data_IF_027296763066
#
_entry.id   IF_027296763066
#
_cell.length_a   1.000
_cell.length_b   1.000
_cell.length_c   1.000
_cell.angle_alpha   90.00
_cell.angle_beta   90.00
_cell.angle_gamma   90.00
#
_symmetry.space_group_name_H-M   'P 1'
#
loop_
_entity.id
_entity.type
_entity.pdbx_description
1 polymer ?
#
# COMPACT_ATOMS: atom_id res chain seq x y z
N UNK A 1 16.16 -4.00 6.49
CA UNK A 1 15.70 -5.60 6.31
C UNK A 1 15.96 -5.37 4.84
N UNK A 2 14.77 -5.36 4.30
CA UNK A 2 14.24 -5.67 2.86
C UNK A 2 15.83 -5.72 1.93
N UNK A 3 16.75 -4.66 1.81
CA UNK A 3 18.07 -4.42 0.91
C UNK A 3 19.07 -5.13 0.97
N UNK A 4 19.21 -6.32 2.45
CA UNK A 4 20.43 -6.62 2.95
C UNK A 4 20.94 -7.65 1.73
N UNK A 5 19.82 -8.51 0.49
CA UNK A 5 20.70 -9.35 -0.51
C UNK A 5 21.17 -7.97 -1.87
N UNK A 6 20.94 -7.03 -1.18
CA UNK A 6 20.99 -6.01 -2.51
C UNK A 6 22.60 -5.06 -2.25
N UNK A 7 23.46 -4.45 -3.71
CA UNK A 7 24.48 -3.49 -3.51
C UNK A 7 24.15 -2.17 -2.77
N UNK A 8 22.90 -2.15 -2.38
CA UNK A 8 22.02 -1.11 -1.65
C UNK A 8 22.24 -1.01 0.11
N UNK A 9 22.56 -2.27 0.63
CA UNK A 9 22.01 -2.54 2.40
C UNK A 9 22.77 -1.30 2.93
N UNK A 10 23.40 -0.81 2.65
CA UNK A 10 24.39 0.20 3.94
C UNK A 10 24.16 1.64 2.80
N UNK A 11 23.15 1.61 2.33
CA UNK A 11 22.98 3.04 1.77
C UNK A 11 20.82 3.18 1.75
N UNK A 12 20.51 2.26 2.76
CA UNK A 12 18.87 2.22 2.68
C UNK A 12 18.34 3.79 3.09
N UNK A 13 19.25 4.90 4.02
CA UNK A 13 18.85 5.74 4.23
C UNK A 13 18.93 6.88 3.00
N UNK A 14 20.42 6.84 2.75
CA UNK A 14 20.39 7.93 0.79
C UNK A 14 19.22 7.44 -0.26
N UNK A 15 18.73 5.88 -0.62
CA UNK A 15 18.10 5.75 -1.30
C UNK A 15 16.50 6.11 -1.28
N UNK A 16 16.19 5.75 0.10
CA UNK A 16 14.62 6.99 0.70
C UNK A 16 14.78 8.06 0.46
N UNK A 17 15.45 8.60 1.37
CA UNK A 17 15.64 10.31 0.91
C UNK A 17 15.71 10.84 -0.63
N UNK A 18 16.33 10.08 -1.32
CA UNK A 18 16.10 10.32 -3.10
C UNK A 18 15.10 10.26 -3.61
N UNK A 19 14.73 9.16 -3.22
CA UNK A 19 13.20 8.60 -3.75
C UNK A 19 12.57 9.86 -3.77
N UNK A 20 11.90 9.81 -2.37
CA UNK A 20 11.03 11.12 -1.81
C UNK A 20 11.91 12.58 -2.60
N UNK A 21 13.15 13.14 -2.62
CA UNK A 21 13.37 13.83 -3.35
C UNK A 21 12.79 14.20 -5.29
N UNK A 22 13.03 12.84 -5.87
CA UNK A 22 12.46 12.71 -6.73
C UNK A 22 10.57 12.49 -7.15
N UNK A 23 10.54 12.14 -6.07
CA UNK A 23 8.56 12.33 -6.15
C UNK A 23 8.56 13.63 -6.37
N UNK A 24 8.99 14.62 -5.02
CA UNK A 24 8.27 15.84 -4.69
C UNK A 24 9.00 16.81 -5.89
N UNK A 25 10.24 16.31 -6.85
CA UNK A 25 10.29 17.39 -7.82
C UNK A 25 9.53 16.66 -9.00
N UNK A 26 8.79 15.42 -9.49
CA UNK A 26 7.58 15.49 -10.06
C UNK A 26 6.44 16.25 -9.74
N UNK A 27 6.49 15.87 -8.38
CA UNK A 27 4.67 15.99 -7.58
C UNK A 27 4.68 17.82 -7.53
N UNK A 28 5.82 18.67 -7.46
CA UNK A 28 5.65 20.20 -7.52
C UNK A 28 5.37 20.72 -8.62
N UNK A 29 5.03 20.11 -9.81
CA UNK A 29 4.76 20.31 -11.49
C UNK A 29 2.66 20.38 -11.43
N UNK A 30 2.37 20.10 -10.33
CA UNK A 30 1.30 19.68 -10.58
C UNK A 30 0.55 19.98 -9.06
N UNK A 31 1.32 20.57 -8.12
CA UNK A 31 0.83 20.84 -6.65
C UNK A 31 0.79 19.08 -5.74
N UNK A 32 1.00 18.26 -6.32
CA UNK A 32 0.55 17.09 -5.76
C UNK A 32 1.03 16.53 -4.31
N UNK A 33 0.50 16.00 -3.74
CA UNK A 33 0.96 14.74 -2.38
C UNK A 33 2.22 13.81 -2.86
N UNK A 34 3.17 13.69 -1.98
CA UNK A 34 4.15 12.64 -1.99
C UNK A 34 3.69 11.78 -1.18
N UNK A 35 3.78 10.64 -1.46
CA UNK A 35 3.33 9.41 -0.33
C UNK A 35 5.21 8.70 0.06
N UNK A 36 5.59 8.15 1.04
CA UNK A 36 6.87 7.52 1.50
C UNK A 36 5.81 5.84 1.15
N UNK A 37 6.28 5.24 0.76
CA UNK A 37 6.15 4.27 0.27
C UNK A 37 7.07 3.07 1.37
N UNK A 38 6.08 2.04 1.83
CA UNK A 38 7.14 1.28 3.10
C UNK A 38 6.51 -0.07 2.77
N UNK A 39 6.87 -0.90 2.30
CA UNK A 39 6.61 -2.57 2.29
C UNK A 39 6.82 -3.36 2.85
N UNK A 40 6.54 -4.81 3.02
CA UNK A 40 6.58 -5.83 4.11
C UNK A 40 8.23 -6.06 3.85
N UNK A 41 8.66 -6.95 5.30
CA UNK A 41 10.22 -6.98 5.28
C UNK A 41 10.80 -8.36 4.47
N UNK A 42 9.88 -8.84 3.99
CA UNK A 42 9.87 -10.48 3.31
C UNK A 42 10.20 -10.94 3.75
N UNK A 43 10.04 -11.29 5.41
CA UNK A 43 10.08 -12.41 6.03
C UNK A 43 9.20 -12.31 7.53
N UNK A 44 8.90 -13.72 7.90
CA UNK A 44 7.95 -13.73 9.26
C UNK A 44 8.66 -13.60 10.44
N UNK A 45 7.68 -12.96 11.19
CA UNK A 45 8.18 -12.78 12.74
C UNK A 45 7.69 -13.92 13.83
N UNK A 46 8.30 -13.56 14.68
CA UNK A 46 7.98 -15.11 15.80
C UNK A 46 6.89 -15.12 16.01
N UNK A 47 6.32 -15.94 16.18
CA UNK A 47 6.91 -17.61 16.51
C UNK A 47 7.04 -18.26 15.22
N UNK A 48 6.24 -17.33 13.83
CA UNK A 48 6.52 -18.56 12.72
C UNK A 48 7.50 -17.80 11.68
N UNK A 49 8.46 -17.35 12.25
CA UNK A 49 9.56 -17.18 11.45
C UNK A 49 10.62 -16.69 12.21
N UNK A 50 11.57 -16.17 11.65
CA UNK A 50 12.92 -16.00 12.38
C UNK A 50 12.83 -14.42 13.03
N UNK A 51 12.28 -13.49 12.43
CA UNK A 51 12.30 -12.15 12.90
C UNK A 51 11.53 -11.54 14.34
N UNK A 52 12.34 -10.94 15.14
CA UNK A 52 12.09 -10.28 16.49
C UNK A 52 11.22 -9.01 15.99
N UNK A 53 10.14 -8.59 16.53
CA UNK A 53 9.12 -7.36 16.37
C UNK A 53 9.88 -6.36 16.34
N UNK A 54 11.30 -6.40 17.54
CA UNK A 54 11.96 -4.81 17.50
C UNK A 54 12.95 -4.51 16.40
N UNK A 55 13.30 -5.42 15.97
CA UNK A 55 14.17 -5.72 14.53
C UNK A 55 13.24 -5.08 13.41
N UNK A 56 12.40 -5.84 13.44
CA UNK A 56 11.41 -4.90 12.05
C UNK A 56 10.84 -3.53 12.48
N UNK A 57 10.76 -3.43 13.54
CA UNK A 57 9.99 -2.01 14.07
C UNK A 57 11.57 -0.96 14.13
N UNK A 58 12.69 -1.46 14.27
CA UNK A 58 13.81 -0.18 13.79
C UNK A 58 13.91 -0.46 12.53
N UNK A 59 13.80 -1.24 11.97
CA UNK A 59 13.52 -0.59 10.26
C UNK A 59 12.83 -0.46 9.58
N UNK A 60 11.45 -0.55 10.35
CA UNK A 60 10.38 0.95 9.83
C UNK A 60 11.11 2.20 10.19
N UNK A 61 11.06 2.00 11.40
CA UNK A 61 11.63 3.67 11.89
C UNK A 61 13.01 4.44 11.10
N UNK A 62 13.92 3.58 10.48
CA UNK A 62 15.46 3.92 9.85
C UNK A 62 14.14 4.50 8.51
N UNK A 63 13.57 4.03 7.68
CA UNK A 63 13.17 4.14 6.24
C UNK A 63 11.82 4.89 6.88
N UNK A 64 11.10 5.09 7.68
CA UNK A 64 10.10 6.27 7.96
C UNK A 64 10.75 7.20 8.00
N UNK A 65 11.91 7.70 9.41
CA UNK A 65 13.13 9.01 8.96
C UNK A 65 13.34 9.25 7.93
N UNK A 66 14.25 8.49 6.97
CA UNK A 66 14.74 8.68 5.85
C UNK A 66 13.50 9.11 4.97
N UNK A 67 12.43 8.65 4.54
CA UNK A 67 11.62 9.74 3.89
C UNK A 67 10.76 10.58 4.45
N UNK A 68 10.76 10.88 5.59
CA UNK A 68 10.30 12.11 6.18
C UNK A 68 11.80 12.93 5.92
N UNK A 69 12.80 12.80 5.95
CA UNK A 69 13.53 14.13 5.77
C UNK A 69 13.75 13.90 4.75
N UNK A 70 13.59 13.09 3.78
CA UNK A 70 13.45 13.24 2.31
C UNK A 70 12.17 14.59 1.42
N UNK A 71 11.28 14.55 2.60
CA UNK A 71 10.02 15.67 2.74
C UNK A 71 9.15 15.12 1.94
N UNK A 72 8.73 13.94 2.54
CA UNK A 72 7.01 13.11 1.58
C UNK A 72 6.13 14.08 2.85
N UNK A 73 4.57 13.91 2.37
CA UNK A 73 3.68 14.94 2.55
C UNK A 73 2.79 13.75 3.83
N UNK A 74 3.16 12.31 3.43
CA UNK A 74 2.49 11.45 4.63
C UNK A 74 3.43 9.67 3.68
N UNK A 75 3.30 8.93 4.99
CA UNK A 75 3.57 7.57 4.62
C UNK A 75 2.72 6.80 4.78
N UNK A 76 2.62 5.66 3.69
CA UNK A 76 1.81 4.04 3.27
C UNK A 76 2.70 3.05 3.53
N UNK A 77 2.31 2.55 4.31
CA UNK A 77 2.77 1.24 4.74
C UNK A 77 1.65 0.49 4.16
N UNK A 78 1.92 -0.22 2.96
CA UNK A 78 1.37 -1.01 1.81
C UNK A 78 1.85 -2.55 1.41
N UNK A 79 1.00 -3.39 0.60
CA UNK A 79 1.30 -4.57 0.49
C UNK A 79 1.08 -5.51 1.41
N UNK A 80 0.67 -5.00 2.94
CA UNK A 80 1.17 -5.69 4.36
C UNK A 80 0.34 -6.75 4.13
N UNK A 81 0.31 -7.85 4.89
CA UNK A 81 0.01 -9.37 4.95
C UNK A 81 -0.45 -9.52 6.49
N UNK A 82 0.59 -9.67 7.55
CA UNK A 82 0.33 -9.69 9.24
C UNK A 82 -0.10 -8.73 9.73
N UNK A 83 -0.40 -8.78 10.79
CA UNK A 83 -1.25 -7.71 11.68
C UNK A 83 0.39 -6.94 12.78
N UNK A 84 0.79 -8.08 12.77
CA UNK A 84 1.94 -8.06 13.66
C UNK A 84 3.29 -7.53 12.93
N UNK A 85 3.06 -7.68 11.70
CA UNK A 85 4.81 -6.72 11.09
C UNK A 85 3.83 -5.10 10.48
N UNK A 86 2.62 -5.33 10.86
CA UNK A 86 1.97 -4.15 10.25
C UNK A 86 1.67 -2.93 11.47
N UNK A 87 2.07 -3.78 12.38
CA UNK A 87 2.06 -2.91 13.91
C UNK A 87 3.50 -2.37 14.44
N UNK A 88 4.34 -3.58 13.99
CA UNK A 88 5.79 -3.03 13.97
C UNK A 88 6.68 -1.95 13.14
N UNK A 89 5.28 -2.07 11.83
CA UNK A 89 5.91 -0.99 10.87
C UNK A 89 4.91 0.30 11.35
N UNK A 90 3.68 0.20 11.90
CA UNK A 90 3.12 1.48 12.06
C UNK A 90 3.92 2.00 13.49
N UNK A 91 4.60 1.42 15.05
CA UNK A 91 5.10 1.96 15.55
C UNK A 91 6.76 2.18 15.08
N UNK A 92 7.40 1.66 14.37
CA UNK A 92 8.58 2.27 13.95
C UNK A 92 8.80 3.57 13.53
N UNK A 93 7.42 3.77 12.22
CA UNK A 93 7.52 5.07 11.72
C UNK A 93 6.60 6.00 12.62
N UNK A 94 5.87 6.19 13.61
CA UNK A 94 5.38 6.92 14.55
C UNK A 94 6.31 7.06 15.49
N UNK A 95 7.36 6.41 15.78
CA UNK A 95 8.38 6.73 16.67
C UNK A 95 9.42 7.78 16.52
N UNK A 96 9.27 7.78 15.07
CA UNK A 96 10.41 9.03 14.45
C UNK A 96 10.05 10.23 13.14
N UNK A 97 8.41 10.11 13.28
CA UNK A 97 8.02 11.47 12.58
C UNK A 97 6.46 11.77 12.67
N UNK A 98 5.92 12.67 12.91
CA UNK A 98 4.59 12.98 13.40
C UNK A 98 3.58 12.62 11.92
N UNK A 99 4.01 12.45 10.77
CA UNK A 99 3.67 12.84 9.16
C UNK A 99 2.28 11.52 9.58
N UNK A 100 1.35 11.94 8.72
CA UNK A 100 0.09 10.79 8.67
C UNK A 100 0.21 9.58 8.07
N UNK A 101 0.14 8.46 8.61
CA UNK A 101 0.12 7.25 8.23
C UNK A 101 -1.14 6.62 7.59
N UNK A 102 -0.70 5.59 5.95
CA UNK A 102 -1.69 5.61 5.61
C UNK A 102 -1.59 3.69 5.82
N UNK A 103 -1.98 2.66 5.93
CA UNK A 103 -2.25 1.51 5.65
C UNK A 103 -2.76 0.61 5.03
N UNK A 104 -2.46 0.08 4.07
CA UNK A 104 -2.92 -1.07 2.64
C UNK A 104 -2.03 -2.16 3.11
N UNK A 105 -3.22 -3.07 3.17
CA UNK A 105 -3.34 -4.60 3.22
C UNK A 105 -3.70 -5.25 1.68
N UNK A 106 -2.73 -6.75 1.30
CA UNK A 106 -3.19 -7.53 -0.02
C UNK A 106 -3.78 -8.33 0.33
N UNK A 107 -4.98 -8.87 0.02
CA UNK A 107 -6.02 -9.88 0.43
C UNK A 107 -5.91 -10.31 -1.00
N UNK A 108 -4.93 -11.72 -1.06
CA UNK A 108 -4.76 -12.51 -1.89
C UNK A 108 -5.43 -14.17 -1.71
N UNK A 109 -6.55 -14.34 -1.10
CA UNK A 109 -7.08 -15.31 -0.48
C UNK A 109 -8.08 -15.24 -0.12
N UNK A 110 -9.40 -14.30 -1.23
CA UNK A 110 -10.25 -13.72 -1.07
C UNK A 110 -10.24 -12.67 -0.24
N UNK A 111 -11.39 -12.27 0.35
CA UNK A 111 -11.60 -11.42 1.38
C UNK A 111 -10.33 -11.33 2.79
N UNK A 112 -9.06 -12.06 2.12
CA UNK A 112 -8.17 -12.33 3.52
C UNK A 112 -7.09 -12.55 2.63
N UNK A 113 -6.16 -12.02 3.55
CA UNK A 113 -4.36 -12.05 3.59
C UNK A 113 -3.98 -13.41 3.29
N UNK A 114 -2.76 -14.15 2.83
CA UNK A 114 -2.05 -15.24 3.11
C UNK A 114 -2.31 -15.48 4.78
N UNK A 115 -1.72 -14.37 5.64
CA UNK A 115 -1.83 -14.88 6.62
C UNK A 115 -3.75 -14.65 7.90
N UNK A 116 -4.43 -15.12 6.81
CA UNK A 116 -5.74 -15.14 7.35
C UNK A 116 -6.53 -13.73 7.70
N UNK A 117 -5.70 -12.85 7.77
CA UNK A 117 -6.45 -11.16 8.11
C UNK A 117 -7.18 -10.64 7.52
N UNK A 118 -8.53 -10.44 7.77
CA UNK A 118 -9.50 -10.03 7.41
C UNK A 118 -9.86 -8.40 7.42
N UNK A 119 -10.15 -7.78 6.71
CA UNK A 119 -10.70 -6.26 6.23
C UNK A 119 -11.05 -5.48 7.55
N UNK A 120 -12.55 -6.47 8.70
CA UNK A 120 -12.70 -5.99 9.27
C UNK A 120 -11.76 -5.78 10.73
N UNK A 121 -10.97 -6.76 10.88
CA UNK A 121 -9.48 -7.05 12.10
C UNK A 121 -8.92 -5.61 11.63
N UNK A 122 -8.52 -5.90 10.15
CA UNK A 122 -7.44 -4.77 10.37
C UNK A 122 -7.80 -3.19 10.38
N UNK A 123 -9.26 -2.82 9.78
CA UNK A 123 -9.48 -1.52 9.91
C UNK A 123 -9.64 -1.24 11.56
N UNK A 124 -10.40 -1.79 12.30
CA UNK A 124 -10.37 -1.28 13.77
C UNK A 124 -9.13 -1.26 14.58
N UNK A 125 -8.14 -2.29 14.41
CA UNK A 125 -6.62 -1.75 15.16
C UNK A 125 -5.91 -0.98 14.66
N UNK A 126 -5.89 -0.65 13.30
CA UNK A 126 -5.11 0.44 12.95
C UNK A 126 -5.68 1.91 12.71
N UNK A 127 -6.93 1.84 12.42
CA UNK A 127 -7.84 3.45 12.92
C UNK A 127 -8.10 3.97 14.55
N UNK A 128 -8.17 2.68 15.37
CA UNK A 128 -7.58 2.93 16.87
C UNK A 128 -6.43 3.60 17.13
N UNK A 129 -5.71 3.05 16.34
CA UNK A 129 -3.79 3.41 16.18
C UNK A 129 -3.57 4.46 15.69
N UNK A 130 -4.37 5.20 15.08
CA UNK A 130 -4.47 6.68 14.53
C UNK A 130 -4.11 6.70 13.38
N UNK A 131 -4.05 5.73 12.15
CA UNK A 131 -3.83 5.45 10.95
C UNK A 131 -4.86 6.22 10.44
N UNK A 132 -4.83 7.83 9.36
CA UNK A 132 -5.71 8.73 8.83
C UNK A 132 -6.73 7.90 7.50
N UNK A 133 -6.06 7.19 7.03
CA UNK A 133 -6.72 6.03 6.05
C UNK A 133 -6.64 4.21 6.43
N UNK A 134 -7.50 3.33 5.85
CA UNK A 134 -7.55 2.27 5.66
C UNK A 134 -7.66 2.01 4.59
N UNK A 135 -6.76 0.98 3.78
CA UNK A 135 -6.45 0.38 2.50
C UNK A 135 -6.15 -0.60 2.13
N UNK A 136 -6.68 -0.91 1.01
CA UNK A 136 -6.25 -2.43 0.06
C UNK A 136 -5.44 -1.63 -1.11
N UNK A 137 -4.24 -3.13 -1.62
CA UNK A 137 -3.77 -2.72 -2.73
C UNK A 137 -3.55 -4.22 -2.99
N UNK A 138 -2.76 -4.17 -4.63
CA UNK A 138 -2.64 -5.39 -4.92
C UNK A 138 -3.68 -6.62 -4.44
N UNK A 139 -3.58 -7.73 -4.35
CA UNK A 139 -4.70 -8.62 -4.56
C UNK A 139 -4.76 -9.60 -5.45
N UNK A 140 -6.20 -10.27 -5.57
CA UNK A 140 -6.45 -10.92 -6.94
C UNK A 140 -7.30 -10.23 -7.96
N UNK A 141 -8.94 -10.29 -8.06
CA UNK A 141 -9.30 -9.55 -9.12
C UNK A 141 -10.50 -8.35 -8.31
N UNK A 142 -10.90 -7.58 -9.64
CA UNK A 142 -11.46 -6.28 -9.14
C UNK A 142 -12.70 -6.82 -8.31
N UNK A 143 -13.12 -7.53 -8.69
CA UNK A 143 -14.78 -7.77 -7.71
C UNK A 143 -14.13 -8.16 -6.17
N UNK A 144 -12.83 -8.81 -6.02
CA UNK A 144 -12.50 -9.28 -4.62
C UNK A 144 -12.38 -8.41 -4.19
N UNK A 145 -11.77 -7.03 -4.90
CA UNK A 145 -11.50 -5.80 -3.59
C UNK A 145 -12.41 -5.08 -3.68
N UNK A 146 -13.54 -5.42 -4.63
CA UNK A 146 -14.64 -4.75 -4.24
C UNK A 146 -15.69 -5.28 -3.07
N UNK A 147 -15.30 -6.68 -2.82
CA UNK A 147 -15.90 -7.03 -1.30
C UNK A 147 -14.99 -6.51 -0.17
N UNK A 148 -13.83 -6.48 -0.30
CA UNK A 148 -13.00 -6.25 0.77
C UNK A 148 -13.15 -4.58 0.48
N UNK A 149 -13.41 -3.51 0.19
CA UNK A 149 -14.03 -2.66 0.29
C UNK A 149 -15.10 -2.37 1.25
N UNK A 150 -16.30 -3.25 0.86
CA UNK A 150 -17.34 -3.63 1.38
C UNK A 150 -17.14 -4.06 2.87
N UNK A 151 -16.59 -4.84 2.96
CA UNK A 151 -16.19 -5.28 4.71
C UNK A 151 -15.95 -4.11 5.03
N UNK A 152 -14.74 -3.25 4.64
CA UNK A 152 -14.09 -2.16 5.68
C UNK A 152 -15.19 -1.07 5.84
N UNK A 153 -16.07 -1.17 5.00
CA UNK A 153 -17.16 -0.01 5.06
C UNK A 153 -18.36 -0.10 5.66
N UNK A 154 -18.35 -1.56 5.92
CA UNK A 154 -19.38 -1.89 6.76
C UNK A 154 -18.55 -2.45 8.12
N UNK A 155 -17.84 -1.95 8.64
CA UNK A 155 -17.32 -2.43 9.58
C UNK A 155 -16.78 -0.97 10.87
N UNK A 156 -16.60 0.08 9.38
CA UNK A 156 -15.65 1.42 9.96
C UNK A 156 -16.51 2.75 9.02
N UNK A 157 -17.65 2.51 8.94
CA UNK A 157 -17.90 4.06 7.86
C UNK A 157 -17.18 5.02 7.75
N UNK A 158 -16.86 5.25 8.72
CA UNK A 158 -16.17 6.85 9.29
C UNK A 158 -14.81 6.96 8.62
N UNK A 159 -14.09 5.94 8.50
CA UNK A 159 -12.40 5.62 8.09
C UNK A 159 -12.20 5.61 6.76
N UNK A 160 -11.90 6.99 6.02
CA UNK A 160 -11.35 7.20 4.69
C UNK A 160 -10.62 5.76 4.00
N UNK A 161 -11.17 5.26 3.18
CA UNK A 161 -10.33 4.29 2.77
C UNK A 161 -9.88 4.65 1.30
N UNK A 162 -8.48 3.61 1.26
CA UNK A 162 -7.49 4.38 0.16
C UNK A 162 -7.16 2.67 -0.64
N UNK A 163 -7.67 2.48 -2.58
CA UNK A 163 -7.65 1.09 -3.24
C UNK A 163 -7.05 1.67 -4.06
N UNK A 164 -6.16 0.41 -4.46
CA UNK A 164 -5.05 0.31 -5.85
C UNK A 164 -5.11 -1.05 -5.94
N UNK A 165 -6.28 -1.19 -6.72
CA UNK A 165 -5.80 -3.03 -7.09
C UNK A 165 -5.52 -3.01 -8.09
N UNK A 166 -4.62 -4.01 -8.94
CA UNK A 166 -3.71 -4.84 -9.88
C UNK A 166 -4.74 -4.13 -10.92
N UNK A 167 -4.40 -4.75 -12.29
CA UNK A 167 -5.27 -4.67 -13.87
C UNK A 167 -5.26 -5.80 -13.83
N UNK A 168 -5.72 -6.26 -12.82
CA UNK A 168 -6.25 -7.90 -12.81
C UNK A 168 -5.23 -8.91 -12.25
N UNK A 169 -5.72 -9.96 -12.36
CA UNK A 169 -4.90 -10.75 -12.08
C UNK A 169 -3.81 -11.17 -12.66
N UNK A 170 -2.51 -11.50 -12.58
CA UNK A 170 -1.40 -11.63 -13.12
C UNK A 170 -1.16 -13.04 -13.86
N UNK A 171 -1.35 -13.21 -15.04
CA UNK A 171 -0.63 -14.25 -15.48
C UNK A 171 1.02 -14.19 -16.45
N UNK A 172 1.09 -15.93 -16.39
CA UNK A 172 2.85 -15.67 -17.61
C UNK A 172 2.25 -15.52 -18.97
N UNK A 173 2.49 -14.96 -19.73
CA UNK A 173 3.13 -14.87 -21.12
C UNK A 173 3.70 -16.31 -21.07
N UNK A 174 3.29 -17.36 -21.84
CA UNK A 174 4.39 -18.43 -22.41
C UNK A 174 5.38 -18.18 -23.43
N UNK A 175 4.96 -17.02 -24.36
CA UNK A 175 6.00 -16.48 -25.52
C UNK A 175 7.34 -16.02 -25.03
N UNK A 176 6.93 -15.22 -23.86
CA UNK A 176 7.60 -14.25 -23.21
C UNK A 176 8.41 -14.22 -21.73
N UNK A 177 7.62 -15.39 -21.26
CA UNK A 177 7.91 -15.70 -19.54
C UNK A 177 7.90 -14.39 -19.02
N UNK A 178 6.78 -13.23 -19.10
CA UNK A 178 6.52 -11.86 -18.71
C UNK A 178 5.63 -12.02 -17.65
N UNK A 179 5.13 -11.30 -16.76
CA UNK A 179 3.81 -11.26 -16.10
C UNK A 179 2.64 -10.26 -16.63
N UNK A 180 1.92 -10.65 -17.66
CA UNK A 180 0.57 -10.07 -18.44
C UNK A 180 -0.58 -9.96 -16.97
N UNK A 181 -1.24 -8.55 -17.38
CA UNK A 181 -2.31 -7.87 -16.46
C UNK A 181 -3.78 -7.86 -17.71
N UNK A 182 -4.58 -8.36 -17.93
CA UNK A 182 -5.75 -8.45 -18.68
C UNK A 182 -6.68 -7.19 -19.01
N UNK A 183 -6.65 -6.02 -17.49
CA UNK A 183 -7.74 -5.52 -17.17
C UNK A 183 -7.38 -4.19 -17.74
N UNK A 184 -8.05 -3.56 -19.04
CA UNK A 184 -7.67 -2.40 -19.86
C UNK A 184 -7.97 -1.08 -18.74
N UNK A 185 -7.51 0.21 -19.41
CA UNK A 185 -7.75 1.58 -18.85
C UNK A 185 -9.16 1.33 -18.66
N UNK A 186 -9.98 0.97 -19.22
CA UNK A 186 -12.07 1.19 -18.84
C UNK A 186 -12.47 0.18 -18.34
N UNK A 187 -11.90 -0.66 -17.79
CA UNK A 187 -12.49 -1.80 -16.74
C UNK A 187 -11.61 -1.15 -15.33
N UNK A 188 -10.56 -0.50 -15.30
CA UNK A 188 -10.31 -0.09 -13.79
C UNK A 188 -10.43 1.46 -13.80
N UNK A 189 -11.00 2.35 -14.61
CA UNK A 189 -11.72 3.31 -14.71
C UNK A 189 -12.90 2.84 -14.51
N UNK A 190 -13.65 1.75 -14.59
CA UNK A 190 -15.10 1.40 -14.12
C UNK A 190 -15.13 1.24 -12.85
N UNK A 191 -14.01 0.41 -12.36
CA UNK A 191 -13.93 -0.49 -10.80
C UNK A 191 -13.40 0.90 -9.92
N UNK A 192 -12.97 1.63 -10.38
CA UNK A 192 -12.80 2.98 -9.79
C UNK A 192 -14.03 4.03 -9.16
N UNK A 193 -15.26 4.02 -9.95
CA UNK A 193 -16.01 4.57 -9.70
C UNK A 193 -17.02 3.60 -8.88
N UNK A 194 -16.94 2.45 -9.06
CA UNK A 194 -17.66 1.15 -8.00
C UNK A 194 -17.10 1.64 -6.39
N UNK A 195 -15.59 1.58 -6.42
CA UNK A 195 -14.87 1.78 -5.31
C UNK A 195 -14.86 2.95 -4.34
N UNK A 196 -14.95 4.37 -5.59
CA UNK A 196 -15.50 5.98 -4.91
C UNK A 196 -16.89 5.67 -4.29
N UNK A 197 -18.07 5.44 -5.13
CA UNK A 197 -19.33 5.12 -4.57
C UNK A 197 -19.37 3.97 -3.59
N UNK A 198 -18.88 3.48 -3.03
CA UNK A 198 -18.68 2.23 -1.70
C UNK A 198 -17.96 3.22 -0.81
N UNK A 199 -17.14 4.28 -0.78
CA UNK A 199 -16.48 4.99 0.50
C UNK A 199 -15.30 5.32 0.04
N UNK A 200 -14.42 4.84 -0.92
CA UNK A 200 -13.16 5.26 -1.23
C UNK A 200 -13.32 7.01 -1.68
N UNK A 201 -11.76 7.37 -0.90
CA UNK A 201 -11.29 8.60 -1.04
C UNK A 201 -10.00 9.02 -1.69
N UNK A 202 -9.37 7.53 -1.74
CA UNK A 202 -8.07 7.63 -2.88
C UNK A 202 -8.31 6.32 -3.48
N UNK A 203 -8.56 6.88 -4.73
CA UNK A 203 -8.52 5.29 -5.77
C UNK A 203 -7.07 5.44 -6.90
N UNK A 204 -6.58 4.30 -7.25
CA UNK A 204 -5.41 4.21 -8.17
C UNK A 204 -5.34 2.76 -8.50
N UNK A 205 -3.71 2.49 -8.68
CA UNK A 205 -3.57 1.05 -9.41
C UNK A 205 -2.31 0.80 -8.83
N UNK A 206 -2.21 -0.60 -8.96
CA UNK A 206 -1.16 -1.37 -8.03
C UNK A 206 -0.43 -1.83 -9.66
N UNK A 207 0.01 -3.21 -8.89
CA UNK A 207 0.64 -3.84 -10.46
C UNK A 207 0.32 -3.98 -11.64
N UNK A 208 0.09 -4.42 -12.55
CA UNK A 208 -0.16 -4.08 -14.06
C UNK A 208 -0.47 -2.24 -14.70
N UNK A 209 -0.79 -1.69 -13.66
CA UNK A 209 -1.49 -0.59 -14.21
C UNK A 209 -0.29 0.92 -14.90
N UNK A 210 -0.76 1.54 -15.80
CA UNK A 210 -0.02 2.37 -16.56
C UNK A 210 -0.26 3.82 -16.64
N UNK A 211 0.39 4.84 -17.13
CA UNK A 211 -0.14 5.75 -17.26
C UNK A 211 -1.52 6.29 -17.64
N UNK A 212 -1.87 5.33 -18.83
CA UNK A 212 -3.10 5.56 -19.71
C UNK A 212 -4.51 5.06 -18.39
N UNK A 213 -3.70 3.70 -17.56
CA UNK A 213 -5.13 3.81 -16.48
C UNK A 213 -5.15 4.84 -15.32
N UNK A 214 -3.79 5.37 -15.06
CA UNK A 214 -3.97 6.33 -13.99
C UNK A 214 -5.17 7.33 -14.51
N UNK A 215 -4.79 8.05 -15.85
CA UNK A 215 -5.64 8.97 -16.62
C UNK A 215 -7.00 8.62 -16.68
N UNK A 216 -6.83 7.19 -16.86
CA UNK A 216 -8.73 7.08 -16.97
C UNK A 216 -9.17 6.85 -15.90
N UNK A 217 -8.68 6.14 -14.93
CA UNK A 217 -9.53 6.02 -13.39
C UNK A 217 -9.31 7.88 -12.98
N UNK A 218 -8.46 8.51 -13.31
CA UNK A 218 -8.68 9.68 -13.00
C UNK A 218 -9.87 10.55 -13.50
N UNK A 219 -9.68 10.65 -14.97
CA UNK A 219 -11.09 10.73 -15.96
C UNK A 219 -12.37 10.74 -15.34
N UNK A 220 -12.56 8.79 -14.57
CA UNK A 220 -13.64 8.93 -14.84
C UNK A 220 -14.73 8.47 -13.54
N UNK A 221 -13.39 9.45 -12.00
CA UNK A 221 -14.01 9.53 -10.87
C UNK A 221 -13.87 11.46 -10.49
N UNK A 222 -13.28 11.84 -11.16
CA UNK A 222 -13.77 13.78 -11.37
C UNK A 222 -15.10 13.76 -11.42
N UNK A 223 -15.46 14.33 -10.56
CA UNK A 223 -16.86 15.41 -10.27
C UNK A 223 -16.63 16.47 -11.03
#
# INVERSE_FOLDING_TARGET
MRMKDSKYQDRTPEVNIRAAEIARKAASLNNGLVAGSMGPVGAILKPYGPLEFEDVKATFAEQAKALADGGVDLLVIETMFALEETNAAFEGARSVTDLPIVVSFSYDRGTRTMMGVKPKDAIKKFSEMGAVMIGANCGTTLDNMEAVVKEYQATKPEVPLWVKPNAGVPHMDLETEQGVYDMGPEDMATYARKYVALGAKVVGGCCGNTAEHIAAIAKAVKG
#
